data_IF_778235418147
#
_entry.id   IF_778235418147
#
_cell.length_a   1.000
_cell.length_b   1.000
_cell.length_c   1.000
_cell.angle_alpha   90.00
_cell.angle_beta   90.00
_cell.angle_gamma   90.00
#
_symmetry.space_group_name_H-M   'P 1'
#
loop_
_entity.id
_entity.type
_entity.pdbx_description
1 polymer ?
#
# COMPACT_ATOMS: atom_id res chain seq x y z
N UNK A 1 -16.52 9.17 -63.22
CA UNK A 1 -16.52 9.11 -61.90
C UNK A 1 -15.98 7.61 -61.51
N UNK A 2 -15.57 6.94 -61.01
CA UNK A 2 -15.06 5.53 -60.26
C UNK A 2 -15.74 5.37 -58.91
N UNK A 3 -16.19 4.12 -59.16
CA UNK A 3 -16.14 2.85 -58.65
C UNK A 3 -16.54 2.12 -57.30
N UNK A 4 -17.35 1.16 -57.30
CA UNK A 4 -17.95 -0.12 -56.14
C UNK A 4 -17.09 0.71 -54.73
N UNK A 5 -18.12 0.40 -54.03
CA UNK A 5 -18.56 -0.46 -52.73
C UNK A 5 -17.65 -1.74 -52.83
N UNK A 6 -16.53 -2.06 -51.83
CA UNK A 6 -16.09 -3.45 -51.38
C UNK A 6 -15.51 -3.53 -50.03
N UNK A 7 -15.62 -4.01 -48.66
CA UNK A 7 -15.44 -5.00 -47.83
C UNK A 7 -14.82 -4.34 -46.29
N UNK A 8 -14.16 -4.99 -45.22
CA UNK A 8 -14.22 -6.04 -45.06
C UNK A 8 -15.38 -6.64 -44.03
N UNK A 9 -15.68 -7.69 -44.32
CA UNK A 9 -16.55 -8.67 -43.12
C UNK A 9 -15.52 -8.93 -42.33
N UNK A 10 -15.85 -9.14 -40.26
CA UNK A 10 -15.61 -10.03 -39.90
C UNK A 10 -16.49 -10.42 -38.87
N UNK A 11 -16.54 -11.78 -39.63
CA UNK A 11 -17.42 -13.02 -38.84
C UNK A 11 -17.89 -12.32 -37.03
N UNK A 12 -19.46 -13.32 -36.94
CA UNK A 12 -19.99 -13.37 -35.91
C UNK A 12 -20.14 -14.13 -35.52
N UNK A 13 -19.03 -14.66 -34.06
CA UNK A 13 -19.13 -15.97 -34.04
C UNK A 13 -20.54 -15.91 -32.96
N UNK A 14 -21.08 -16.81 -33.55
CA UNK A 14 -22.35 -17.39 -33.18
C UNK A 14 -23.04 -17.29 -31.37
N UNK A 15 -24.06 -16.51 -30.68
CA UNK A 15 -24.82 -16.83 -29.45
C UNK A 15 -24.68 -17.95 -29.10
N UNK A 16 -23.85 -18.27 -28.16
CA UNK A 16 -24.15 -19.57 -27.23
C UNK A 16 -24.65 -19.12 -26.08
N UNK A 17 -25.79 -19.36 -25.84
CA UNK A 17 -27.09 -19.75 -25.12
C UNK A 17 -26.30 -20.22 -23.77
N UNK A 18 -26.29 -19.52 -22.61
CA UNK A 18 -25.13 -20.15 -21.64
C UNK A 18 -25.44 -19.25 -20.21
N UNK A 19 -26.32 -18.44 -20.04
CA UNK A 19 -26.74 -18.16 -18.98
C UNK A 19 -27.22 -18.85 -18.03
N UNK A 20 -26.67 -19.49 -16.92
CA UNK A 20 -26.84 -19.98 -15.71
C UNK A 20 -25.96 -19.15 -14.35
N UNK A 21 -26.23 -18.43 -13.94
CA UNK A 21 -26.15 -17.97 -12.53
C UNK A 21 -25.06 -17.31 -11.93
N UNK A 22 -24.96 -15.73 -11.65
CA UNK A 22 -24.12 -15.37 -10.84
C UNK A 22 -25.16 -14.12 -10.22
N UNK A 23 -26.35 -14.37 -9.53
CA UNK A 23 -27.31 -13.55 -8.31
C UNK A 23 -26.18 -13.32 -7.45
N UNK A 24 -25.19 -12.14 -7.30
CA UNK A 24 -24.84 -11.24 -6.67
C UNK A 24 -24.26 -10.19 -7.29
N UNK A 25 -25.45 -8.83 -6.90
CA UNK A 25 -25.06 -7.75 -6.93
C UNK A 25 -24.29 -7.30 -5.83
N UNK A 26 -23.34 -7.09 -5.42
CA UNK A 26 -22.24 -6.37 -5.14
C UNK A 26 -22.31 -4.86 -5.07
N UNK A 27 -23.39 -4.42 -4.59
CA UNK A 27 -23.19 -3.20 -4.83
C UNK A 27 -21.60 -2.72 -4.46
N UNK A 28 -20.91 -1.58 -5.14
CA UNK A 28 -19.72 -1.44 -5.27
C UNK A 28 -20.26 -0.25 -3.90
N UNK A 29 -19.82 -0.34 -2.55
CA UNK A 29 -20.64 0.44 -2.14
C UNK A 29 -19.13 1.67 -1.85
N UNK A 30 -19.48 2.83 -2.50
CA UNK A 30 -18.89 3.97 -2.33
C UNK A 30 -18.20 3.91 -0.66
N UNK A 31 -17.74 4.06 -0.20
CA UNK A 31 -17.35 4.08 1.03
C UNK A 31 -17.05 5.57 1.32
N UNK A 32 -17.49 6.09 2.42
CA UNK A 32 -17.39 7.33 2.20
C UNK A 32 -16.03 8.27 3.40
N UNK A 33 -15.05 8.95 2.63
CA UNK A 33 -14.13 9.62 2.62
C UNK A 33 -13.51 9.77 3.91
N UNK A 34 -14.38 9.28 4.48
CA UNK A 34 -13.73 9.46 6.31
C UNK A 34 -13.49 8.35 6.84
N UNK A 35 -13.61 7.17 5.98
CA UNK A 35 -13.02 5.63 6.68
C UNK A 35 -11.65 5.14 6.19
N UNK A 36 -10.88 6.29 6.04
CA UNK A 36 -9.23 5.76 5.63
C UNK A 36 -8.81 6.03 7.17
N UNK A 37 -8.81 6.31 8.21
CA UNK A 37 -8.67 6.67 9.55
C UNK A 37 -8.06 5.28 9.64
N UNK A 38 -6.90 4.86 10.39
CA UNK A 38 -6.19 3.91 11.37
C UNK A 38 -6.52 2.66 11.51
N UNK A 39 -8.15 2.05 11.00
CA UNK A 39 -8.95 1.32 11.62
C UNK A 39 -9.34 0.52 10.91
N UNK A 40 -8.94 0.33 9.29
CA UNK A 40 -8.89 -1.20 8.68
C UNK A 40 -7.58 -1.88 9.12
N UNK A 41 -7.54 -2.31 9.73
CA UNK A 41 -7.05 -3.46 10.29
C UNK A 41 -7.51 -4.91 10.09
N UNK A 42 -8.55 -5.12 9.78
CA UNK A 42 -9.39 -5.83 9.15
C UNK A 42 -9.22 -6.07 7.20
N UNK A 43 -8.63 -5.50 6.49
CA UNK A 43 -8.15 -5.97 5.70
C UNK A 43 -6.69 -6.27 5.37
N UNK A 44 -6.17 -5.95 6.54
CA UNK A 44 -4.74 -6.61 6.65
C UNK A 44 -5.14 -8.04 7.09
N UNK A 45 -5.72 -8.22 7.86
CA UNK A 45 -6.19 -9.67 8.36
C UNK A 45 -6.72 -11.07 7.38
N UNK A 46 -7.03 -10.59 6.65
CA UNK A 46 -7.80 -11.76 5.51
C UNK A 46 -7.28 -12.32 4.13
N UNK A 47 -5.80 -11.92 4.55
CA UNK A 47 -4.75 -12.80 3.69
C UNK A 47 -4.29 -14.08 3.99
N UNK A 48 -3.85 -14.98 2.83
CA UNK A 48 -3.48 -16.18 3.79
C UNK A 48 -2.57 -16.17 5.07
N UNK A 49 -1.80 -15.10 5.38
CA UNK A 49 -0.59 -14.83 6.42
C UNK A 49 -0.69 -13.89 6.87
N UNK A 50 -0.26 -13.83 8.26
CA UNK A 50 -0.65 -12.63 8.98
C UNK A 50 0.94 -12.21 8.22
N UNK A 51 0.18 -10.55 8.05
CA UNK A 51 0.99 -9.29 7.24
C UNK A 51 2.62 -9.10 7.50
N UNK A 52 3.02 -9.28 8.80
CA UNK A 52 4.17 -9.03 9.68
C UNK A 52 4.70 -10.03 8.86
N UNK A 53 4.94 -11.37 8.87
CA UNK A 53 4.93 -12.78 8.18
C UNK A 53 5.82 -12.81 6.77
N UNK A 54 4.86 -12.12 6.04
CA UNK A 54 4.81 -12.24 4.65
C UNK A 54 6.03 -10.63 4.23
N UNK A 55 5.70 -9.76 5.12
CA UNK A 55 7.15 -8.77 4.30
C UNK A 55 8.31 -9.31 4.52
N UNK A 56 8.33 -9.88 6.24
CA UNK A 56 9.78 -10.16 6.19
C UNK A 56 10.57 -10.72 5.19
N UNK A 57 9.48 -11.94 4.39
CA UNK A 57 9.96 -13.08 3.64
C UNK A 57 10.38 -12.56 2.45
N UNK A 58 9.70 -11.11 1.99
CA UNK A 58 9.83 -10.30 0.80
C UNK A 58 11.00 -9.65 1.35
N UNK A 59 11.33 -8.69 2.12
CA UNK A 59 13.25 -8.18 2.79
C UNK A 59 13.76 -9.08 2.64
N UNK A 60 13.66 -10.50 3.36
CA UNK A 60 15.03 -11.46 3.25
C UNK A 60 15.38 -11.73 1.21
N UNK A 61 14.84 -11.88 0.51
CA UNK A 61 14.61 -11.72 -0.97
C UNK A 61 15.32 -10.89 -1.63
N UNK A 62 14.49 -10.03 -1.14
CA UNK A 62 15.44 -8.22 -1.57
C UNK A 62 16.76 -8.67 -1.01
N UNK A 63 17.23 -8.69 0.53
CA UNK A 63 18.61 -8.79 0.49
C UNK A 63 19.81 -9.44 0.39
N UNK A 64 18.89 -10.95 -0.42
CA UNK A 64 19.99 -11.76 -1.11
C UNK A 64 20.25 -10.88 -1.98
N UNK A 65 19.66 -10.55 -2.71
CA UNK A 65 19.80 -9.99 -4.43
C UNK A 65 20.87 -8.70 -4.33
N UNK A 66 21.49 -7.84 -3.35
CA UNK A 66 21.55 -6.65 -3.42
C UNK A 66 23.51 -7.09 -2.60
N UNK A 67 24.39 -6.27 -3.04
CA UNK A 67 25.32 -6.63 -2.34
C UNK A 67 25.74 -6.25 -0.79
N UNK A 68 26.34 -6.75 -0.05
CA UNK A 68 26.95 -6.54 1.06
C UNK A 68 27.48 -5.57 1.36
N UNK A 69 27.82 -5.22 2.69
CA UNK A 69 27.79 -3.52 3.36
C UNK A 69 27.29 -2.56 2.71
N UNK A 70 25.83 -2.52 2.72
CA UNK A 70 25.11 -1.25 1.98
C UNK A 70 23.98 -0.92 3.31
N UNK A 71 23.08 0.09 3.30
CA UNK A 71 21.93 0.56 3.55
C UNK A 71 20.40 0.95 2.39
N UNK A 72 20.23 0.13 2.32
CA UNK A 72 19.09 0.38 1.75
C UNK A 72 17.44 1.40 2.09
N UNK A 73 17.77 2.36 1.75
CA UNK A 73 16.50 3.30 1.86
C UNK A 73 15.72 3.84 1.52
N UNK A 74 14.52 3.50 1.67
CA UNK A 74 13.12 3.75 0.71
C UNK A 74 11.97 4.55 2.04
N UNK A 75 11.52 5.39 0.94
CA UNK A 75 10.60 6.43 1.81
C UNK A 75 9.37 5.95 1.00
N UNK A 76 8.77 6.11 1.94
CA UNK A 76 7.01 5.95 1.83
C UNK A 76 6.00 6.93 1.09
N UNK A 77 6.49 8.10 0.84
CA UNK A 77 5.76 9.38 0.17
C UNK A 77 5.29 10.16 1.51
N UNK A 78 4.85 11.64 1.27
CA UNK A 78 4.14 12.61 1.82
C UNK A 78 2.76 12.53 1.58
N UNK A 79 1.70 13.64 1.78
CA UNK A 79 0.53 14.15 1.94
C UNK A 79 0.93 14.73 0.89
N UNK A 80 -0.24 14.83 -0.08
CA UNK A 80 -0.27 15.65 -1.75
C UNK A 80 -1.46 16.69 -1.22
N UNK A 81 -1.23 17.82 -1.20
CA UNK A 81 -2.14 18.72 -1.10
C UNK A 81 -3.47 19.11 -2.47
N UNK A 82 -4.07 19.38 -2.88
CA UNK A 82 -5.04 19.45 -3.99
C UNK A 82 -5.18 21.24 -3.63
N UNK A 83 -4.23 21.60 -4.99
CA UNK A 83 -4.38 23.29 -5.20
C UNK A 83 -3.34 23.71 -3.95
N UNK A 84 -2.83 22.75 -2.82
CA UNK A 84 -1.88 23.84 -1.62
C UNK A 84 -2.34 24.50 -1.35
N UNK A 85 -3.94 23.89 -0.89
CA UNK A 85 -4.60 24.64 -0.14
C UNK A 85 -4.66 23.38 1.15
N UNK A 86 -5.68 23.19 2.37
CA UNK A 86 -6.21 22.57 3.62
C UNK A 86 -6.50 20.90 3.27
N UNK A 87 -6.86 20.57 2.18
CA UNK A 87 -7.52 19.46 1.23
C UNK A 87 -6.83 18.56 0.93
N UNK A 88 -6.48 17.27 0.83
CA UNK A 88 -5.48 16.27 0.81
C UNK A 88 -5.59 15.40 -0.42
N UNK A 89 -5.14 14.76 -1.30
CA UNK A 89 -5.92 13.71 -1.79
C UNK A 89 -5.75 12.32 -1.29
N UNK A 90 -6.13 11.51 -1.36
CA UNK A 90 -6.35 10.03 -0.40
C UNK A 90 -4.65 9.82 -0.78
N UNK A 91 -4.46 9.19 0.71
CA UNK A 91 -2.82 8.88 0.95
C UNK A 91 -2.70 7.49 0.12
N UNK A 92 -1.79 6.66 -0.60
CA UNK A 92 -1.48 5.72 -0.89
C UNK A 92 0.80 6.10 -1.04
N UNK A 93 0.36 4.87 0.14
CA UNK A 93 2.11 4.76 0.31
C UNK A 93 2.85 4.10 -1.26
N UNK A 94 4.39 4.85 -1.60
CA UNK A 94 5.36 4.34 -2.30
C UNK A 94 4.99 2.79 -2.43
N UNK A 95 4.81 1.86 -4.05
CA UNK A 95 5.02 0.61 -4.19
C UNK A 95 6.05 -0.30 -3.26
N UNK A 96 7.28 -0.02 -3.91
CA UNK A 96 8.40 -0.38 -3.06
C UNK A 96 8.41 -0.59 -1.31
N UNK A 97 7.84 0.84 -0.91
CA UNK A 97 8.07 0.51 0.23
C UNK A 97 6.71 -0.27 1.17
N UNK A 98 6.15 0.20 0.31
CA UNK A 98 4.22 -0.71 1.07
C UNK A 98 5.02 -2.66 0.83
N UNK A 99 5.73 -2.80 -0.62
CA UNK A 99 5.81 -4.09 -1.03
C UNK A 99 6.70 -4.66 0.44
N UNK A 100 7.82 -3.75 1.30
CA UNK A 100 8.75 -4.15 2.06
C UNK A 100 8.39 -3.98 3.44
N UNK A 101 7.17 -3.18 3.74
CA UNK A 101 6.93 -2.76 5.23
C UNK A 101 5.77 -3.53 5.48
N UNK A 102 4.35 -3.00 4.14
CA UNK A 102 3.17 -3.06 4.77
C UNK A 102 2.06 -1.77 4.93
N UNK A 103 3.14 -0.67 5.39
CA UNK A 103 2.94 0.28 6.02
C UNK A 103 2.58 1.36 4.84
N UNK A 104 1.18 2.06 5.39
CA UNK A 104 0.52 2.75 4.44
C UNK A 104 0.04 4.47 4.61
N UNK A 105 0.78 4.61 6.17
CA UNK A 105 1.40 5.89 6.33
C UNK A 105 2.26 6.91 6.11
N UNK A 106 1.58 8.30 5.71
CA UNK A 106 2.37 9.07 5.28
C UNK A 106 3.26 9.43 6.20
N UNK A 107 5.29 10.10 5.57
CA UNK A 107 5.74 10.43 5.96
C UNK A 107 6.82 9.27 6.87
N UNK A 108 6.20 7.90 6.57
CA UNK A 108 7.21 6.77 7.01
C UNK A 108 7.98 6.46 6.19
N UNK A 109 9.32 5.88 6.44
CA UNK A 109 10.28 5.74 5.85
C UNK A 109 11.15 4.45 6.44
N UNK A 110 12.07 3.67 5.80
CA UNK A 110 12.47 2.41 6.32
C UNK A 110 14.03 2.16 5.60
N UNK A 111 15.09 1.77 6.86
CA UNK A 111 16.23 1.14 6.59
C UNK A 111 16.59 0.15 6.67
N UNK A 112 16.82 -0.95 5.77
CA UNK A 112 17.24 -2.31 5.66
C UNK A 112 19.20 -2.47 5.46
N UNK A 113 19.50 -2.98 6.59
CA UNK A 113 21.23 -3.15 6.29
C UNK A 113 21.27 -4.45 5.43
N UNK A 114 21.94 -4.37 4.49
CA UNK A 114 22.05 -5.14 3.46
C UNK A 114 23.05 -6.64 4.08
N UNK A 115 23.90 -5.66 5.24
CA UNK A 115 24.84 -7.37 5.71
C UNK A 115 23.70 -7.98 6.72
N UNK A 116 23.31 -7.32 7.36
CA UNK A 116 22.85 -7.86 8.43
C UNK A 116 21.21 -8.57 8.12
N UNK A 117 20.66 -7.75 7.37
CA UNK A 117 19.60 -8.10 7.06
C UNK A 117 18.36 -7.28 8.22
N UNK A 118 19.10 -5.85 8.87
CA UNK A 118 17.91 -5.71 10.08
C UNK A 118 17.34 -4.66 9.38
N UNK A 119 16.01 -4.82 9.52
CA UNK A 119 14.63 -4.03 9.10
C UNK A 119 14.48 -2.80 10.70
N UNK A 120 14.56 -1.52 10.16
CA UNK A 120 14.39 -0.46 10.98
C UNK A 120 13.36 0.28 10.24
N UNK A 121 12.39 0.52 10.58
CA UNK A 121 11.10 1.41 10.49
C UNK A 121 10.99 2.90 10.99
N UNK A 122 11.23 3.65 10.31
CA UNK A 122 11.47 5.50 10.66
C UNK A 122 10.18 6.13 10.57
N UNK A 123 9.49 6.50 11.25
CA UNK A 123 8.07 6.95 11.72
C UNK A 123 8.11 8.53 11.56
N UNK A 124 7.24 9.03 10.83
CA UNK A 124 6.72 10.44 11.55
C UNK A 124 6.59 11.30 12.82
N UNK A 125 7.34 12.07 12.81
CA UNK A 125 7.14 12.99 14.17
C UNK A 125 5.43 13.62 14.03
N UNK A 126 4.90 13.30 14.94
CA UNK A 126 3.33 14.27 14.94
C UNK A 126 3.66 15.39 16.00
N UNK A 127 3.48 16.55 15.92
CA UNK A 127 3.81 17.56 16.32
C UNK A 127 2.87 17.57 17.83
N UNK A 128 2.70 17.66 19.56
CA UNK A 128 1.96 17.27 20.46
C UNK A 128 0.99 18.20 19.90
N UNK A 129 0.42 19.48 19.36
CA UNK A 129 -0.55 19.85 19.33
C UNK A 129 -1.99 19.24 17.88
N UNK A 130 -1.13 18.74 17.34
CA UNK A 130 -1.47 17.72 16.55
C UNK A 130 -2.40 16.68 16.77
N UNK A 131 -2.15 16.04 17.97
CA UNK A 131 -2.48 14.73 18.38
C UNK A 131 -4.44 15.18 18.69
N UNK A 132 -4.21 16.43 18.80
CA UNK A 132 -5.67 16.61 19.36
C UNK A 132 -6.77 16.61 17.94
N UNK A 133 -6.75 16.56 17.09
CA UNK A 133 -6.67 16.00 15.70
C UNK A 133 -7.11 14.46 15.11
N UNK A 134 -5.90 14.21 15.70
CA UNK A 134 -5.11 12.97 15.20
C UNK A 134 -5.91 11.84 16.07
N UNK A 135 -5.89 12.38 17.26
CA UNK A 135 -6.17 11.20 18.01
C UNK A 135 -4.68 10.74 18.81
N UNK A 136 -4.78 9.24 19.58
CA UNK A 136 -3.82 8.82 20.07
C UNK A 136 -3.01 7.94 19.56
N UNK A 137 -1.70 8.28 19.30
CA UNK A 137 -1.04 7.91 18.10
C UNK A 137 -0.37 6.23 18.85
N UNK A 138 -0.13 5.29 18.64
CA UNK A 138 1.12 3.99 18.97
C UNK A 138 1.92 4.69 19.64
N UNK A 139 2.84 4.00 20.34
CA UNK A 139 4.22 3.96 20.57
C UNK A 139 4.84 3.61 19.57
N UNK A 140 6.27 3.63 19.62
CA UNK A 140 7.32 3.18 18.62
C UNK A 140 7.36 1.58 18.51
N UNK A 141 7.41 0.88 19.94
CA UNK A 141 7.51 -0.23 20.40
C UNK A 141 6.10 -1.15 19.53
N UNK A 142 5.20 -0.91 19.62
CA UNK A 142 3.66 -0.84 18.72
C UNK A 142 3.75 -0.80 17.48
N UNK A 143 4.41 -0.18 16.73
CA UNK A 143 5.22 0.45 15.40
C UNK A 143 5.59 -0.58 15.32
N UNK A 144 6.99 -0.90 16.07
CA UNK A 144 7.45 -2.26 15.60
C UNK A 144 7.26 -3.61 15.82
N UNK A 145 6.34 -3.92 16.56
CA UNK A 145 5.54 -5.29 17.16
C UNK A 145 4.56 -5.08 15.83
N UNK A 146 3.79 -4.00 15.06
CA UNK A 146 2.33 -4.18 14.19
C UNK A 146 3.50 -4.79 12.67
N UNK A 147 4.61 -4.51 12.62
CA UNK A 147 5.27 -4.07 11.31
C UNK A 147 6.32 -4.98 11.09
N UNK A 148 6.24 -5.96 12.50
CA UNK A 148 7.60 -6.72 12.19
C UNK A 148 8.76 -6.24 12.14
N UNK A 149 9.03 -5.20 12.70
CA UNK A 149 10.56 -4.63 12.38
C UNK A 149 10.84 -4.80 13.99
N UNK A 150 12.60 -4.84 13.35
CA UNK A 150 13.51 -4.88 14.50
C UNK A 150 13.74 -3.63 15.69
N UNK A 151 14.09 -2.64 14.82
CA UNK A 151 13.54 -1.43 15.85
C UNK A 151 13.00 -0.07 14.91
N UNK A 152 12.24 0.55 15.72
CA UNK A 152 11.49 1.75 15.30
C UNK A 152 12.07 3.18 15.58
N UNK A 153 12.42 3.90 15.01
CA UNK A 153 12.92 5.25 15.31
C UNK A 153 11.94 6.78 14.95
N UNK A 154 12.19 7.65 15.37
CA UNK A 154 11.40 8.83 14.24
C UNK A 154 12.52 9.33 13.09
N UNK A 155 11.41 9.79 11.99
CA UNK A 155 12.76 9.92 10.67
C UNK A 155 13.15 11.31 11.06
#
# INVERSE_FOLDING_TARGET
MAISVFGPQYLTPKSVSGYSHCRRTRRKQVLPLAAVHFSDQRAISEGPLPVSQHHKELRQKVVEGLPAGGVLYIEGGELVPRNGLDVFYDFRANSDFFYLTGCNEPGFAATIDTTTGKFTLLSARVPEEMLHWVGALPSLEELAELHGADDCQYA
#
